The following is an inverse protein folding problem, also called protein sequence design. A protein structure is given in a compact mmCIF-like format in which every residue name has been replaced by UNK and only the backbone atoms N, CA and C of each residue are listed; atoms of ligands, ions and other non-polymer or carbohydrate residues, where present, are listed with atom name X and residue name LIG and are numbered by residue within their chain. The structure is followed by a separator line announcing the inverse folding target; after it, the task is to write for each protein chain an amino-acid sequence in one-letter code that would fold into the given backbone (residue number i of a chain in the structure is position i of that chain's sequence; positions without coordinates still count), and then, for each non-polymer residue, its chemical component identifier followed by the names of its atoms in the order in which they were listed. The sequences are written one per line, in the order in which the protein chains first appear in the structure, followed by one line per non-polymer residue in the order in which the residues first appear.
data_IF_582756677431
#
_entry.id   IF_582756677431
#
_cell.length_a   1.000
_cell.length_b   1.000
_cell.length_c   1.000
_cell.angle_alpha   90.00
_cell.angle_beta   90.00
_cell.angle_gamma   90.00
#
_symmetry.space_group_name_H-M   'P 1'
#
loop_
_entity.id
_entity.type
_entity.pdbx_description
1 polymer ?
#
# COMPACT_ATOMS: atom_id res chain seq x y z
N UNK A 1 22.84 15.37 -21.58
CA UNK A 1 21.54 15.22 -21.01
C UNK A 1 21.49 14.19 -20.05
N UNK A 2 20.87 14.30 -18.66
CA UNK A 2 21.49 13.28 -17.71
C UNK A 2 19.51 12.88 -18.38
N UNK A 3 19.66 11.66 -18.28
CA UNK A 3 18.23 10.48 -18.66
C UNK A 3 17.18 10.62 -17.62
N UNK A 4 16.14 10.53 -17.71
CA UNK A 4 15.43 10.51 -16.71
C UNK A 4 15.82 9.51 -15.47
N UNK A 5 16.15 10.00 -13.90
CA UNK A 5 16.37 9.03 -12.85
C UNK A 5 14.96 8.38 -12.78
N UNK A 6 15.43 6.75 -13.50
CA UNK A 6 14.57 5.88 -13.14
C UNK A 6 14.45 5.74 -11.26
N UNK A 7 13.22 6.18 -10.84
CA UNK A 7 13.19 5.45 -9.44
C UNK A 7 12.52 4.16 -9.31
N UNK A 8 13.36 2.99 -8.91
CA UNK A 8 13.12 1.40 -8.80
C UNK A 8 12.35 0.87 -7.12
N UNK A 9 12.63 2.21 -6.16
CA UNK A 9 12.62 2.15 -4.75
C UNK A 9 11.00 1.42 -5.11
N UNK A 10 10.27 1.81 -5.39
CA UNK A 10 8.39 1.32 -5.09
C UNK A 10 8.52 -0.06 -5.75
N UNK A 11 9.35 -0.26 -6.95
CA UNK A 11 9.30 -1.83 -7.67
C UNK A 11 9.88 -2.91 -6.53
N UNK A 12 11.61 -2.18 -5.93
CA UNK A 12 11.83 -3.22 -5.38
C UNK A 12 11.44 -3.21 -3.89
N UNK A 13 10.15 -2.78 -3.21
CA UNK A 13 9.67 -3.06 -1.83
C UNK A 13 8.61 -3.71 -2.27
N UNK A 14 7.88 -3.86 -3.54
CA UNK A 14 7.10 -4.94 -3.85
C UNK A 14 7.52 -6.15 -4.21
N UNK A 15 8.60 -6.28 -4.98
CA UNK A 15 10.22 -7.47 -5.25
C UNK A 15 10.06 -8.21 -4.06
N UNK A 16 10.40 -7.30 -2.68
CA UNK A 16 11.02 -8.27 -1.60
C UNK A 16 9.51 -7.92 -0.97
N UNK A 17 8.92 -7.90 -1.00
CA UNK A 17 6.97 -8.09 -0.28
C UNK A 17 6.73 -9.79 -0.56
N UNK A 18 6.78 -10.35 0.65
CA UNK A 18 6.93 -11.75 0.76
C UNK A 18 4.99 -12.14 -0.10
N UNK A 19 4.85 -13.28 -0.96
CA UNK A 19 4.00 -13.72 -1.55
C UNK A 19 2.83 -14.42 -0.71
N UNK A 20 2.79 -14.68 0.58
CA UNK A 20 1.81 -15.20 1.79
C UNK A 20 1.24 -14.17 2.33
N UNK A 21 0.28 -14.68 2.91
CA UNK A 21 -0.06 -13.83 4.00
C UNK A 21 0.63 -13.33 5.48
N UNK A 22 0.74 -12.22 5.81
CA UNK A 22 1.70 -12.03 6.82
C UNK A 22 0.81 -11.42 8.02
N UNK A 23 0.69 -11.77 9.24
CA UNK A 23 0.07 -11.40 10.72
C UNK A 23 0.00 -9.57 10.69
N UNK A 24 -0.71 -9.26 10.81
CA UNK A 24 -0.93 -7.81 11.00
C UNK A 24 -1.79 -7.38 12.23
N UNK A 25 -1.24 -6.47 12.85
CA UNK A 25 -2.24 -6.25 14.23
C UNK A 25 -3.27 -5.63 13.03
N UNK A 26 -4.60 -5.63 14.18
CA UNK A 26 -5.90 -5.32 13.88
C UNK A 26 -5.95 -4.29 13.42
N UNK A 27 -5.44 -3.00 14.37
CA UNK A 27 -5.46 -1.55 14.17
C UNK A 27 -5.01 -1.08 12.76
N UNK A 28 -3.67 -1.81 12.38
CA UNK A 28 -3.02 -1.11 11.22
C UNK A 28 -3.73 -1.99 9.59
N UNK A 29 -4.49 -2.71 9.88
CA UNK A 29 -5.18 -3.77 9.19
C UNK A 29 -6.35 -2.50 8.81
N UNK A 30 -7.04 -2.20 9.91
CA UNK A 30 -8.09 -1.03 9.88
C UNK A 30 -7.82 0.08 9.28
N UNK A 31 -6.44 0.78 9.65
CA UNK A 31 -5.60 1.79 8.95
C UNK A 31 -5.59 1.92 7.44
N UNK A 32 -5.66 0.40 7.32
CA UNK A 32 -5.45 0.21 5.35
C UNK A 32 -6.60 0.21 5.27
N UNK A 33 -7.51 -0.20 5.92
CA UNK A 33 -8.89 -0.22 5.03
C UNK A 33 -9.48 0.92 4.89
N UNK A 34 -9.46 2.15 6.00
CA UNK A 34 -10.28 2.88 5.68
C UNK A 34 -8.94 3.93 4.97
N UNK A 35 -7.83 3.97 4.48
CA UNK A 35 -7.27 4.58 3.35
C UNK A 35 -7.28 4.34 2.40
N UNK A 36 -7.72 2.73 1.98
CA UNK A 36 -8.31 2.26 0.96
C UNK A 36 -9.68 3.00 -0.02
N UNK A 37 -10.92 3.18 1.50
CA UNK A 37 -12.14 3.26 1.39
C UNK A 37 -11.66 4.92 1.22
N UNK A 38 -10.89 5.49 1.22
CA UNK A 38 -11.09 7.35 1.64
C UNK A 38 -10.88 7.53 0.09
N UNK A 39 -9.58 7.00 -0.71
CA UNK A 39 -9.27 6.43 -1.78
C UNK A 39 -10.51 6.28 -3.00
N UNK A 40 -11.66 5.26 -2.21
CA UNK A 40 -12.76 4.71 -3.07
C UNK A 40 -13.72 5.93 -3.27
N UNK A 41 -13.68 6.69 -2.49
CA UNK A 41 -14.73 8.00 -1.96
C UNK A 41 -14.19 9.10 -2.98
N UNK A 42 -12.86 9.44 -2.71
CA UNK A 42 -12.44 10.63 -3.48
C UNK A 42 -11.73 10.89 -4.40
N UNK A 43 -11.40 9.27 -5.25
CA UNK A 43 -11.17 8.91 -6.68
C UNK A 43 -12.25 8.16 -7.03
N UNK A 44 -13.43 8.10 -6.89
CA UNK A 44 -14.20 7.19 -7.64
C UNK A 44 -13.53 5.79 -8.01
N UNK A 45 -12.68 5.33 -7.62
CA UNK A 45 -11.85 3.99 -7.89
C UNK A 45 -12.15 2.95 -7.14
N UNK A 46 -11.98 1.89 -7.61
CA UNK A 46 -12.25 0.72 -6.68
C UNK A 46 -10.77 0.29 -6.04
N UNK A 47 -10.09 1.10 -5.28
CA UNK A 47 -9.19 0.72 -4.58
C UNK A 47 -9.16 -0.17 -3.60
N UNK A 48 -10.15 -0.57 -3.10
CA UNK A 48 -10.21 -1.65 -1.97
C UNK A 48 -10.58 -3.41 -2.79
N UNK A 49 -9.79 -3.99 -2.14
CA UNK A 49 -10.04 -5.41 -2.81
C UNK A 49 -10.98 -6.12 -2.39
N UNK A 50 -11.62 -7.05 -3.69
CA UNK A 50 -12.60 -7.95 -3.42
C UNK A 50 -13.09 -9.18 -2.24
N UNK A 51 -11.54 -9.11 -1.09
CA UNK A 51 -11.73 -9.93 -0.87
C UNK A 51 -11.36 -9.24 0.73
N UNK A 52 -11.41 -9.94 1.86
CA UNK A 52 -10.65 -9.04 3.18
C UNK A 52 -9.09 -9.25 3.20
N UNK A 53 -8.97 -8.08 3.71
CA UNK A 53 -7.42 -7.51 3.93
C UNK A 53 -6.67 -8.90 4.44
N UNK A 54 -7.08 -9.43 5.37
CA UNK A 54 -6.70 -10.40 6.61
C UNK A 54 -6.05 -11.74 5.94
N UNK A 55 -6.91 -11.49 4.45
CA UNK A 55 -6.49 -13.14 3.27
C UNK A 55 -5.52 -12.37 2.15
N UNK A 56 -5.41 -11.07 1.59
CA UNK A 56 -4.86 -10.93 0.43
C UNK A 56 -3.39 -11.32 1.44
N UNK A 57 -2.29 -11.94 -0.02
CA UNK A 57 -1.34 -11.93 0.20
C UNK A 57 -0.24 -10.40 0.14
N UNK A 58 0.48 -10.16 0.82
CA UNK A 58 0.92 -9.02 1.13
C UNK A 58 2.09 -8.50 0.04
N UNK A 59 1.96 -9.09 -0.50
CA UNK A 59 2.79 -8.70 -2.12
C UNK A 59 1.79 -8.04 -2.98
N UNK A 60 0.27 -8.32 -2.68
CA UNK A 60 -0.62 -8.11 -3.97
C UNK A 60 -1.35 -6.97 -3.22
N UNK A 61 -1.16 -7.19 -1.55
CA UNK A 61 -1.44 -5.28 -1.07
C UNK A 61 -0.65 -4.54 -1.30
N UNK A 62 0.63 -4.57 -1.32
CA UNK A 62 1.80 -3.92 -1.14
C UNK A 62 1.80 -3.36 -2.69
N UNK A 63 1.92 -3.92 -3.77
CA UNK A 63 1.32 -3.90 -5.47
C UNK A 63 0.16 -3.07 -5.58
N UNK A 64 -0.86 -3.10 -4.81
CA UNK A 64 -2.11 -2.27 -4.94
C UNK A 64 -1.94 -0.98 -4.16
N UNK A 65 -1.37 -0.77 -3.05
CA UNK A 65 -0.59 1.01 -2.53
C UNK A 65 0.03 1.36 -3.13
N UNK A 66 0.87 0.62 -3.80
CA UNK A 66 1.93 1.60 -4.95
C UNK A 66 1.44 1.88 -5.72
N UNK A 67 0.72 1.11 -6.54
CA UNK A 67 -0.04 1.45 -8.01
C UNK A 67 -1.34 2.44 -7.60
N UNK A 68 -1.86 2.68 -6.56
CA UNK A 68 -2.66 3.63 -6.56
C UNK A 68 -1.87 5.04 -6.28
N UNK A 69 -0.93 4.98 -4.94
CA UNK A 69 0.14 6.52 -5.09
C UNK A 69 0.70 6.51 -5.87
N UNK A 70 1.29 5.67 -7.37
CA UNK A 70 1.98 6.61 -8.54
C UNK A 70 1.10 6.73 -9.81
N UNK A 71 -0.20 5.93 -9.54
CA UNK A 71 -0.84 6.33 -10.80
C UNK A 71 -1.86 7.65 -9.92
N UNK A 72 -2.57 7.98 -9.29
CA UNK A 72 -3.23 8.95 -8.56
C UNK A 72 -2.95 10.07 -8.79
N UNK A 73 -3.36 11.56 -9.59
CA UNK A 73 -3.10 12.53 -9.49
C UNK A 73 -4.43 13.53 -8.57
N UNK A 74 -3.59 14.14 -7.60
CA UNK A 74 -4.70 15.00 -6.84
C UNK A 74 -5.23 16.21 -7.43
N UNK A 75 -6.55 16.54 -7.71
CA UNK A 75 -6.89 17.48 -8.25
C UNK A 75 -7.73 18.67 -7.24
N UNK A 76 -7.61 17.96 -5.82
CA UNK A 76 -8.16 19.17 -4.87
C UNK A 76 -7.04 18.88 -3.77
N UNK A 77 -6.91 19.56 -3.17
CA UNK A 77 -6.02 19.63 -1.72
C UNK A 77 -6.56 18.52 -1.01
N UNK A 78 -8.08 18.12 -0.79
CA UNK A 78 -8.72 17.10 0.11
C UNK A 78 -7.49 15.57 -0.37
N UNK A 79 -7.95 15.34 -1.92
CA UNK A 79 -6.99 14.21 -2.20
C UNK A 79 -5.75 13.90 -2.40
N UNK A 80 -4.99 15.25 -1.90
CA UNK A 80 -4.05 15.31 -1.81
C UNK A 80 -3.60 15.03 -0.41
N UNK A 81 -4.11 15.08 0.35
CA UNK A 81 -4.21 14.80 1.66
C UNK A 81 -4.37 13.14 2.18
N UNK A 82 -5.66 12.87 1.38
CA UNK A 82 -5.90 11.56 1.18
C UNK A 82 -5.03 10.25 0.58
N UNK A 83 -4.31 11.14 -0.82
CA UNK A 83 -3.46 10.27 -1.33
C UNK A 83 -2.16 9.99 -0.68
N UNK A 84 -1.86 11.15 0.54
CA UNK A 84 -0.90 11.21 1.25
C UNK A 84 -0.83 10.15 2.34
N UNK A 85 -2.02 9.88 3.05
CA UNK A 85 -2.00 8.83 3.90
C UNK A 85 -1.84 7.68 3.03
N UNK A 86 -1.68 6.95 1.72
CA UNK A 86 -1.46 5.91 1.63
C UNK A 86 0.07 5.59 1.90
N UNK A 87 0.97 6.51 2.02
CA UNK A 87 2.14 6.49 2.76
C UNK A 87 2.38 6.00 3.92
N UNK A 88 1.33 6.07 4.77
CA UNK A 88 1.33 5.80 6.10
C UNK A 88 0.92 4.06 6.24
N UNK A 89 -0.12 3.69 5.39
CA UNK A 89 -0.75 2.19 4.62
C UNK A 89 0.30 1.40 4.59
N UNK A 90 1.15 1.95 3.32
CA UNK A 90 2.54 1.01 2.79
C UNK A 90 3.46 0.88 4.21
N UNK A 91 3.75 2.18 4.90
CA UNK A 91 5.19 1.71 6.25
C UNK A 91 4.29 0.80 6.69
N UNK A 92 2.79 0.61 7.20
CA UNK A 92 2.40 -0.15 8.68
C UNK A 92 2.65 -1.82 7.69
N UNK A 93 2.52 -1.75 6.32
CA UNK A 93 2.86 -2.94 5.90
C UNK A 93 3.96 -3.96 5.87
N UNK A 94 4.53 -2.70 4.91
CA UNK A 94 6.03 -3.36 5.32
C UNK A 94 6.99 -3.20 6.67
N UNK A 95 6.18 -2.59 7.69
CA UNK A 95 6.70 -3.21 9.31
C UNK A 95 6.34 -4.74 9.57
N UNK A 96 4.87 -5.30 9.07
CA UNK A 96 4.41 -6.17 9.36
C UNK A 96 5.35 -7.38 8.40
N UNK A 97 5.95 -6.77 7.34
CA UNK A 97 6.17 -7.74 6.61
C UNK A 97 7.92 -7.89 7.35
N UNK A 98 8.24 -6.99 7.72
CA UNK A 98 9.63 -6.89 8.33
C UNK A 98 9.69 -7.60 9.81
N UNK A 99 8.56 -7.93 10.48
CA UNK A 99 8.45 -8.79 11.47
C UNK A 99 8.11 -9.99 11.35
N UNK A 100 7.41 -10.49 10.37
CA UNK A 100 7.11 -11.78 9.97
C UNK A 100 8.36 -12.63 9.15
N UNK A 101 9.37 -12.02 8.41
CA UNK A 101 10.77 -12.09 8.28
C UNK A 101 11.65 -12.63 9.45
N UNK A 102 11.48 -11.41 10.55
CA UNK A 102 12.40 -11.94 11.71
C UNK A 102 11.75 -13.18 12.45
N UNK A 103 10.60 -13.47 12.46
CA UNK A 103 9.90 -14.26 13.09
C UNK A 103 10.41 -15.47 12.21
N UNK A 104 10.72 -15.73 11.42
CA UNK A 104 10.80 -16.96 10.40
C UNK A 104 12.47 -17.12 10.20
N UNK A 105 13.05 -16.47 10.70
CA UNK A 105 14.55 -16.83 10.84
C UNK A 105 14.72 -17.35 12.10
#
# INVERSE_FOLDING_TARGET
MAGPVVNFAAENMVRRTPDHIVNMDPADLDYIRASLAAIDQAFGVAASPDIPLHLVPARALMRRLVDLRTSLKPETQEQGVILGRLAGAILRLDTAVAFDRALRK
#
